data_IF_925761501211
#
_entry.id   IF_925761501211
#
_cell.length_a   1.000
_cell.length_b   1.000
_cell.length_c   1.000
_cell.angle_alpha   90.00
_cell.angle_beta   90.00
_cell.angle_gamma   90.00
#
_symmetry.space_group_name_H-M   'P 1'
#
loop_
_entity.id
_entity.type
_entity.pdbx_description
1 polymer ?
#
# COMPACT_ATOMS: atom_id res chain seq x y z
N UNK A 1 20.02 15.10 10.88
CA UNK A 1 18.71 14.80 10.65
C UNK A 1 18.31 15.65 9.63
N UNK A 2 17.16 15.29 8.71
CA UNK A 2 16.19 15.92 8.39
C UNK A 2 14.70 14.96 8.78
N UNK A 3 13.97 15.94 9.00
CA UNK A 3 12.57 15.44 9.40
C UNK A 3 11.80 15.80 8.28
N UNK A 4 10.98 14.33 8.30
CA UNK A 4 10.19 14.21 7.34
C UNK A 4 9.06 14.99 6.99
N UNK A 5 8.12 15.23 8.23
CA UNK A 5 7.10 15.94 8.23
C UNK A 5 7.18 17.56 8.16
N UNK A 6 8.54 18.27 9.15
CA UNK A 6 8.26 19.94 8.80
C UNK A 6 9.28 20.11 7.68
N UNK A 7 10.13 19.53 7.15
CA UNK A 7 11.48 19.11 6.44
C UNK A 7 12.68 19.73 6.86
N UNK A 8 12.55 20.59 8.01
CA UNK A 8 13.76 21.20 8.96
C UNK A 8 15.03 19.60 9.21
N UNK A 9 16.00 20.72 8.80
CA UNK A 9 17.17 20.14 9.06
C UNK A 9 18.10 20.27 10.31
N UNK A 10 18.76 19.56 10.71
CA UNK A 10 19.58 19.76 11.88
C UNK A 10 20.64 18.62 12.32
N UNK A 11 21.65 19.45 13.02
CA UNK A 11 22.62 18.08 13.67
C UNK A 11 22.05 17.50 14.70
N UNK A 12 22.42 15.55 14.86
CA UNK A 12 21.44 15.74 16.29
C UNK A 12 21.45 16.10 17.31
N UNK A 13 22.88 16.86 17.39
CA UNK A 13 23.62 17.35 18.65
C UNK A 13 22.63 18.66 18.65
N UNK A 14 22.02 19.33 17.79
CA UNK A 14 21.56 20.57 17.98
C UNK A 14 20.11 20.48 18.02
N UNK A 15 19.54 19.32 17.73
CA UNK A 15 18.49 19.14 18.41
C UNK A 15 17.63 19.89 19.66
N UNK A 16 18.08 19.80 20.90
CA UNK A 16 17.82 20.07 22.11
C UNK A 16 17.87 21.67 21.97
N UNK A 17 19.07 22.38 21.42
CA UNK A 17 19.14 23.57 20.96
C UNK A 17 18.04 23.75 20.52
N UNK A 18 17.28 23.75 19.69
CA UNK A 18 16.40 23.93 18.88
C UNK A 18 15.34 23.92 19.59
N UNK A 19 14.70 23.02 20.26
CA UNK A 19 14.41 23.11 21.40
C UNK A 19 13.83 23.91 22.30
N UNK A 20 14.67 24.16 23.26
CA UNK A 20 15.41 24.72 24.07
C UNK A 20 15.05 25.73 24.48
N UNK A 21 16.32 26.71 23.22
CA UNK A 21 16.92 27.85 22.78
C UNK A 21 15.71 28.77 21.81
N UNK A 22 15.26 28.07 20.75
CA UNK A 22 14.77 29.05 19.96
C UNK A 22 12.92 28.37 20.01
N UNK A 23 12.88 27.90 20.56
CA UNK A 23 11.31 27.02 20.63
C UNK A 23 10.48 26.40 20.01
N UNK A 24 11.51 26.07 18.84
CA UNK A 24 10.76 25.40 17.28
C UNK A 24 11.00 24.19 17.77
N UNK A 25 9.20 23.23 17.92
CA UNK A 25 8.91 22.04 17.77
C UNK A 25 8.59 21.95 16.08
N UNK A 26 8.94 20.72 15.97
CA UNK A 26 7.93 19.49 14.74
C UNK A 26 6.11 20.14 14.93
N UNK A 27 5.80 20.09 13.39
CA UNK A 27 4.24 20.03 14.11
C UNK A 27 3.97 18.93 14.58
N UNK A 28 2.85 19.40 15.38
CA UNK A 28 2.28 17.97 16.26
C UNK A 28 1.28 17.07 15.31
N UNK A 29 1.40 15.87 15.86
CA UNK A 29 0.90 14.92 14.72
C UNK A 29 0.02 14.22 15.98
N UNK A 30 -0.40 14.57 17.10
CA UNK A 30 -1.28 14.28 18.11
C UNK A 30 -1.02 15.39 18.87
N UNK A 31 -2.60 14.89 19.97
CA UNK A 31 -2.79 15.44 21.03
C UNK A 31 -2.42 14.46 22.52
N UNK A 32 -1.41 15.27 23.24
CA UNK A 32 -0.90 14.79 24.76
C UNK A 32 -1.86 15.61 25.70
N UNK A 33 -2.76 15.07 25.54
CA UNK A 33 -3.98 16.06 26.83
C UNK A 33 -4.22 14.25 27.95
N UNK A 34 -4.18 14.95 28.94
CA UNK A 34 -4.91 14.03 30.23
C UNK A 34 -6.50 13.36 29.93
N UNK A 35 -6.85 12.48 30.52
CA UNK A 35 -7.86 11.20 30.31
C UNK A 35 -9.00 12.09 30.46
N UNK A 36 -9.24 13.31 30.94
CA UNK A 36 -10.27 14.31 30.93
C UNK A 36 -10.76 15.37 30.25
N UNK A 37 -9.22 15.93 28.93
CA UNK A 37 -9.56 16.97 28.50
C UNK A 37 -9.95 16.38 27.19
N UNK A 38 -9.97 15.61 26.35
CA UNK A 38 -10.07 14.72 25.03
C UNK A 38 -10.56 15.61 24.19
N UNK A 39 -11.89 16.06 24.66
CA UNK A 39 -13.01 16.67 23.65
C UNK A 39 -12.73 18.07 23.17
N UNK A 40 -12.01 18.65 24.27
CA UNK A 40 -12.12 20.30 24.07
C UNK A 40 -10.87 20.82 22.84
N UNK A 41 -10.01 19.90 22.25
CA UNK A 41 -9.13 20.58 21.30
C UNK A 41 -9.36 20.13 19.61
N UNK A 42 -10.45 20.55 19.58
CA UNK A 42 -10.86 20.33 17.91
C UNK A 42 -10.36 21.48 16.70
N UNK A 43 -9.49 22.60 17.38
CA UNK A 43 -8.76 22.89 16.05
C UNK A 43 -7.18 22.90 16.30
N UNK A 44 -6.93 23.05 14.92
CA UNK A 44 -5.36 22.83 14.42
C UNK A 44 -4.52 24.22 14.07
N UNK A 45 -3.92 24.73 14.84
CA UNK A 45 -2.98 25.65 14.09
C UNK A 45 -2.03 25.38 13.29
N UNK A 46 -1.79 26.58 12.64
CA UNK A 46 -1.13 26.75 11.42
C UNK A 46 0.67 26.29 12.31
N UNK A 47 1.27 25.35 11.51
CA UNK A 47 2.76 25.28 12.06
C UNK A 47 3.70 25.75 10.72
N UNK A 48 3.98 27.37 11.12
CA UNK A 48 4.77 27.91 10.14
C UNK A 48 6.30 27.76 10.33
N UNK A 49 6.82 27.76 9.05
CA UNK A 49 8.27 26.97 9.02
C UNK A 49 9.21 28.18 7.90
N UNK A 50 10.22 28.78 8.41
CA UNK A 50 10.96 29.72 8.11
C UNK A 50 11.43 28.82 6.42
N UNK A 51 11.90 29.27 5.70
CA UNK A 51 12.18 28.95 4.01
C UNK A 51 13.31 29.86 3.16
N UNK A 52 14.39 29.51 3.02
CA UNK A 52 15.43 29.76 2.44
C UNK A 52 15.19 29.68 1.13
N UNK A 53 14.38 28.78 0.61
CA UNK A 53 13.87 28.50 -0.75
C UNK A 53 12.22 28.05 -0.81
N UNK A 54 11.25 28.50 -1.22
CA UNK A 54 10.12 28.15 -1.48
C UNK A 54 9.38 28.20 -3.06
N UNK A 55 8.78 26.80 -3.64
CA UNK A 55 8.49 27.10 -5.12
C UNK A 55 6.90 27.75 -4.87
N UNK A 56 6.49 28.06 -5.80
CA UNK A 56 5.12 28.84 -6.13
C UNK A 56 5.15 30.15 -5.81
N UNK A 57 3.91 31.00 -5.39
CA UNK A 57 3.20 32.11 -5.20
C UNK A 57 2.75 32.55 -3.71
N UNK A 58 3.29 33.80 -3.54
CA UNK A 58 2.81 34.21 -1.77
C UNK A 58 1.29 34.22 -2.30
N UNK A 59 0.38 33.58 -0.99
CA UNK A 59 -0.99 33.73 -0.65
C UNK A 59 -1.76 34.98 -0.58
N UNK A 60 -0.59 35.67 -0.16
CA UNK A 60 -1.16 37.27 0.07
C UNK A 60 -1.21 38.12 -1.16
N UNK A 61 0.29 38.48 -1.96
CA UNK A 61 0.80 39.21 -2.95
C UNK A 61 0.53 38.50 -4.35
N UNK A 62 0.53 37.10 -4.52
CA UNK A 62 0.24 36.69 -5.29
C UNK A 62 1.94 36.08 -6.86
N UNK A 63 2.83 37.16 -6.30
CA UNK A 63 4.22 37.36 -6.79
C UNK A 63 4.60 35.92 -6.11
N UNK A 64 5.96 35.52 -6.85
CA UNK A 64 6.68 34.48 -6.96
C UNK A 64 7.65 34.60 -5.96
N UNK A 65 8.22 33.32 -5.12
CA UNK A 65 9.38 33.69 -4.08
C UNK A 65 10.39 33.71 -4.99
N UNK A 66 11.02 34.95 -4.84
CA UNK A 66 12.48 35.32 -5.44
C UNK A 66 13.49 34.72 -5.26
N UNK A 67 14.18 32.86 -5.80
CA UNK A 67 15.76 32.94 -5.49
C UNK A 67 16.77 33.78 -5.90
N UNK A 68 17.40 34.48 -5.13
CA UNK A 68 18.12 35.21 -5.53
C UNK A 68 19.31 34.24 -5.54
N UNK A 69 19.92 34.15 -6.60
CA UNK A 69 21.08 32.91 -7.69
C UNK A 69 22.30 33.09 -7.23
N UNK A 70 22.50 34.25 -6.10
CA UNK A 70 23.25 34.21 -5.44
C UNK A 70 23.81 32.80 -4.34
N UNK A 71 24.95 31.86 -4.70
CA UNK A 71 25.80 30.97 -4.26
C UNK A 71 25.92 30.78 -2.82
N UNK A 72 25.66 32.11 -1.94
CA UNK A 72 25.72 32.49 -0.24
C UNK A 72 24.50 33.23 0.07
N UNK A 73 23.24 33.06 -0.48
CA UNK A 73 22.06 33.18 0.10
C UNK A 73 21.64 32.45 1.34
N UNK A 74 22.07 33.47 2.42
CA UNK A 74 21.96 32.58 3.98
C UNK A 74 19.86 33.18 4.47
N UNK A 75 19.85 34.16 3.77
CA UNK A 75 18.00 34.90 3.72
C UNK A 75 16.84 34.05 3.91
N UNK A 76 15.39 33.89 5.00
CA UNK A 76 14.85 33.54 5.21
C UNK A 76 13.69 34.12 3.86
N UNK A 77 13.19 33.93 2.59
CA UNK A 77 12.34 34.02 1.93
C UNK A 77 11.04 33.85 1.82
N UNK A 78 10.68 33.29 2.65
CA UNK A 78 9.33 32.61 2.71
C UNK A 78 8.69 32.15 4.38
N UNK A 79 7.91 32.18 4.89
CA UNK A 79 7.18 31.27 5.98
C UNK A 79 6.00 30.82 5.25
N UNK A 80 5.82 29.24 5.61
CA UNK A 80 5.32 28.15 5.18
C UNK A 80 4.78 27.11 5.83
N UNK A 81 3.21 26.89 5.71
CA UNK A 81 2.93 26.25 6.61
C UNK A 81 2.94 25.13 6.19
N UNK A 82 3.73 24.29 7.62
CA UNK A 82 3.70 22.27 7.14
C UNK A 82 2.49 21.18 6.84
N UNK A 83 1.59 22.20 7.04
CA UNK A 83 -0.16 21.59 7.28
C UNK A 83 -0.59 21.84 5.85
N UNK A 84 -1.24 23.37 5.66
CA UNK A 84 -1.78 23.35 4.47
C UNK A 84 -1.07 23.51 3.07
N UNK A 85 -0.04 23.94 3.70
CA UNK A 85 1.43 24.35 2.60
C UNK A 85 1.13 25.73 2.24
N UNK A 86 0.27 26.59 2.56
CA UNK A 86 0.35 28.39 1.97
C UNK A 86 1.31 28.65 2.90
N UNK A 87 2.03 29.59 1.48
CA UNK A 87 3.22 30.15 1.73
C UNK A 87 2.97 31.95 1.57
N UNK A 88 4.34 32.95 2.73
CA UNK A 88 4.09 33.69 2.09
C UNK A 88 5.57 34.58 2.48
N UNK A 89 5.66 35.86 1.79
CA UNK A 89 6.81 36.24 1.57
C UNK A 89 7.43 36.39 3.38
N UNK A 90 8.58 36.65 3.58
CA UNK A 90 9.34 36.69 4.90
C UNK A 90 9.27 38.04 4.32
N UNK A 91 8.58 38.89 4.86
CA UNK A 91 8.01 40.32 5.05
C UNK A 91 6.67 40.91 5.77
N UNK A 92 6.43 41.98 6.54
CA UNK A 92 5.10 42.70 7.35
C UNK A 92 3.96 42.22 6.28
N UNK A 93 4.41 42.88 5.18
CA UNK A 93 3.35 43.23 4.09
C UNK A 93 2.70 42.40 3.40
N UNK A 94 3.22 40.90 3.83
CA UNK A 94 2.47 39.62 3.62
C UNK A 94 2.29 38.82 4.46
N UNK A 95 3.34 38.88 5.86
CA UNK A 95 3.15 37.84 7.00
C UNK A 95 2.77 38.28 8.14
N UNK A 96 1.94 38.64 8.55
CA UNK A 96 2.05 39.44 10.06
C UNK A 96 1.34 38.88 11.40
N UNK A 97 1.31 39.08 12.17
CA UNK A 97 1.31 38.55 13.81
C UNK A 97 -0.07 37.73 13.87
N UNK A 98 -1.04 38.45 13.02
CA UNK A 98 -1.92 37.52 13.46
C UNK A 98 -2.40 36.21 12.56
N UNK A 99 -1.96 36.61 11.21
CA UNK A 99 -1.47 35.02 10.57
C UNK A 99 -1.02 33.52 11.81
N UNK A 100 -0.45 34.18 12.96
CA UNK A 100 0.32 33.00 13.77
C UNK A 100 -0.97 32.54 14.81
N UNK A 101 -1.72 33.18 15.28
CA UNK A 101 -2.88 32.68 16.05
C UNK A 101 -4.34 31.92 15.28
N UNK A 102 -4.04 32.21 13.93
CA UNK A 102 -4.81 31.58 12.60
C UNK A 102 -4.93 29.91 13.07
N UNK A 103 -6.35 29.36 12.96
CA UNK A 103 -6.87 28.10 12.56
C UNK A 103 -6.03 27.19 11.08
N UNK A 104 -5.31 26.47 10.97
CA UNK A 104 -5.07 25.76 9.74
C UNK A 104 -6.50 25.09 9.47
N UNK A 105 -6.71 25.31 8.45
CA UNK A 105 -7.54 24.13 7.51
C UNK A 105 -6.94 23.24 6.80
N UNK A 106 -6.18 22.60 7.14
CA UNK A 106 -5.12 21.51 6.63
C UNK A 106 -5.09 21.73 5.11
N UNK A 107 -5.54 22.79 4.32
CA UNK A 107 -5.53 22.66 3.15
C UNK A 107 -5.94 21.90 2.21
N UNK A 108 -4.80 21.92 0.64
CA UNK A 108 -5.93 20.68 -0.07
C UNK A 108 -6.40 19.39 -0.29
N UNK A 109 -5.18 18.91 1.20
CA UNK A 109 -5.45 17.52 1.45
C UNK A 109 -6.19 16.80 2.57
N UNK A 110 -7.32 18.43 3.39
CA UNK A 110 -8.12 18.26 4.14
C UNK A 110 -8.83 16.72 4.58
N UNK A 111 -9.28 16.63 3.50
CA UNK A 111 -10.37 16.02 3.45
C UNK A 111 -9.60 14.24 3.56
N UNK A 112 -8.37 14.05 3.41
CA UNK A 112 -7.70 12.93 3.28
C UNK A 112 -6.64 13.13 4.42
N UNK A 113 -6.31 13.63 4.87
CA UNK A 113 -5.44 13.91 6.46
C UNK A 113 -6.30 13.78 7.35
N UNK A 114 -5.84 12.60 8.25
CA UNK A 114 -6.27 12.54 9.67
C UNK A 114 -5.51 13.51 10.74
N UNK A 115 -6.27 14.61 11.61
CA UNK A 115 -6.07 15.94 11.91
C UNK A 115 -4.55 15.03 13.10
N UNK A 116 -4.04 15.97 13.37
CA UNK A 116 -3.63 15.54 15.35
C UNK A 116 -4.55 15.46 16.06
N UNK A 117 -5.91 16.19 16.06
CA UNK A 117 -6.83 16.45 17.25
C UNK A 117 -7.29 15.10 17.04
N UNK A 118 -7.34 14.35 15.95
CA UNK A 118 -7.64 12.56 16.02
C UNK A 118 -6.78 11.87 17.08
N UNK A 119 -5.71 12.28 17.01
CA UNK A 119 -4.72 11.10 17.61
C UNK A 119 -4.33 11.61 19.23
N UNK A 120 -5.10 10.86 19.77
CA UNK A 120 -4.84 10.82 21.55
C UNK A 120 -3.65 9.54 21.85
N UNK A 121 -2.20 10.51 22.13
CA UNK A 121 -1.15 9.94 23.04
C UNK A 121 -1.93 9.38 23.95
N UNK A 122 -1.52 7.94 24.53
CA UNK A 122 -2.22 7.04 26.10
C UNK A 122 -0.83 7.21 27.12
N UNK A 123 -0.97 7.39 28.16
CA UNK A 123 -0.20 7.68 29.10
C UNK A 123 0.40 6.26 29.31
N UNK A 124 1.89 6.33 29.49
CA UNK A 124 2.48 5.02 29.43
C UNK A 124 2.05 4.81 31.25
N UNK A 125 1.58 3.34 31.52
CA UNK A 125 0.98 2.50 32.74
C UNK A 125 2.32 2.46 33.39
N UNK A 126 2.02 3.69 34.45
CA UNK A 126 3.28 3.67 35.56
C UNK A 126 3.02 5.29 36.26
N UNK A 127 2.46 6.11 35.48
CA UNK A 127 2.58 7.51 35.92
C UNK A 127 0.89 7.74 36.83
N UNK A 128 0.17 6.84 36.90
CA UNK A 128 -1.17 7.11 38.04
C UNK A 128 -0.58 6.51 39.18
N UNK A 129 0.31 6.94 39.51
CA UNK A 129 0.34 7.05 41.04
C UNK A 129 -0.53 8.48 41.62
N UNK A 130 -1.29 8.11 41.33
CA UNK A 130 -2.49 9.72 42.03
C UNK A 130 -1.69 9.72 43.39
N UNK A 131 -1.95 10.52 44.00
CA UNK A 131 -1.55 10.48 46.37
C UNK A 131 -2.86 10.81 46.20
N UNK A 132 -3.87 9.68 45.97
CA UNK A 132 -5.42 9.83 46.75
C UNK A 132 -5.65 8.06 46.88
N UNK A 133 -4.89 7.78 48.37
CA UNK A 133 -5.75 7.06 49.58
C UNK A 133 -4.51 6.75 50.55
N UNK A 134 -4.18 7.29 51.29
CA UNK A 134 -3.93 6.76 52.30
C UNK A 134 -4.90 6.26 53.11
N UNK A 135 -5.09 4.98 53.29
CA UNK A 135 -5.92 4.03 54.39
C UNK A 135 -5.13 2.65 54.38
N UNK A 136 -5.26 2.08 55.82
CA UNK A 136 -4.30 1.34 56.03
C UNK A 136 -4.15 0.00 55.79
N UNK A 137 -2.94 -0.75 55.70
CA UNK A 137 -2.92 -2.46 55.30
C UNK A 137 -3.59 -3.01 56.15
N UNK A 138 -4.56 -3.93 55.27
CA UNK A 138 -4.99 -5.67 55.83
C UNK A 138 -3.73 -6.60 54.99
N UNK A 139 -3.59 -7.37 55.83
CA UNK A 139 -2.60 -8.56 55.37
C UNK A 139 -3.34 -9.70 55.19
N UNK A 140 -3.35 -10.04 53.83
CA UNK A 140 -3.54 -11.33 54.09
C UNK A 140 -2.85 -12.02 52.70
N UNK A 141 -1.93 -13.14 53.25
CA UNK A 141 -1.54 -14.20 52.26
C UNK A 141 -1.86 -14.73 51.46
N UNK A 142 -2.10 -15.22 50.56
CA UNK A 142 -2.29 -16.14 49.30
C UNK A 142 -2.12 -15.88 48.27
N UNK A 143 -0.67 -16.95 47.51
CA UNK A 143 -0.68 -17.84 47.02
C UNK A 143 -0.40 -17.30 45.50
N UNK A 144 0.99 -17.19 44.92
CA UNK A 144 1.64 -16.88 43.33
C UNK A 144 0.87 -18.00 42.74
N UNK A 145 0.23 -17.84 41.53
CA UNK A 145 -0.17 -18.28 40.56
C UNK A 145 0.67 -17.63 39.72
N UNK A 146 1.32 -18.22 38.56
CA UNK A 146 2.00 -17.73 37.60
C UNK A 146 1.07 -17.84 36.39
N UNK A 147 0.45 -16.65 36.02
CA UNK A 147 -0.30 -16.48 35.05
C UNK A 147 0.38 -15.84 34.07
N UNK A 148 0.69 -16.61 32.87
CA UNK A 148 1.34 -15.91 31.77
C UNK A 148 0.84 -14.86 31.03
N UNK A 149 1.02 -13.89 31.25
CA UNK A 149 0.43 -12.17 31.09
C UNK A 149 1.04 -12.22 29.50
N UNK A 150 0.13 -12.61 28.43
CA UNK A 150 0.22 -12.26 27.31
C UNK A 150 0.52 -11.01 27.13
N UNK A 151 1.81 -10.53 26.59
CA UNK A 151 2.00 -9.27 26.37
C UNK A 151 1.10 -8.29 25.18
N UNK A 152 -0.13 -7.94 25.79
CA UNK A 152 -0.90 -7.51 24.59
C UNK A 152 -0.30 -5.97 24.94
N UNK A 153 0.21 -5.86 23.40
CA UNK A 153 0.98 -4.48 22.84
C UNK A 153 0.46 -3.62 23.53
N UNK A 154 1.38 -2.39 24.07
CA UNK A 154 0.96 -1.30 25.10
C UNK A 154 0.17 -0.28 24.24
N UNK A 155 -0.75 -0.33 23.91
CA UNK A 155 -1.24 0.70 22.95
C UNK A 155 -0.67 2.23 23.59
N UNK A 156 -0.08 2.90 22.49
CA UNK A 156 0.37 3.91 22.87
C UNK A 156 -0.55 5.32 22.65
N UNK A 157 -1.31 4.66 21.23
CA UNK A 157 -2.17 5.90 20.82
C UNK A 157 -3.78 5.08 20.49
N UNK A 158 -4.21 6.23 20.58
CA UNK A 158 -5.96 6.17 19.99
C UNK A 158 -6.46 7.18 19.21
N UNK A 159 -7.27 6.47 18.31
CA UNK A 159 -8.02 7.51 16.99
C UNK A 159 -9.21 7.55 17.94
N UNK A 160 -9.64 8.95 17.63
CA UNK A 160 -10.91 9.70 18.18
C UNK A 160 -11.39 10.24 17.00
N UNK A 161 -12.11 9.66 15.82
CA UNK A 161 -12.43 10.60 14.40
C UNK A 161 -13.58 11.48 15.05
N UNK A 162 -13.92 12.58 14.54
CA UNK A 162 -14.79 13.38 14.58
C UNK A 162 -15.64 13.27 13.47
N UNK A 163 -16.91 12.68 13.07
CA UNK A 163 -17.74 12.04 12.34
C UNK A 163 -17.80 12.94 11.24
N UNK A 164 -17.77 12.86 10.16
CA UNK A 164 -18.28 13.82 8.75
C UNK A 164 -18.00 13.15 7.48
N UNK A 165 -19.12 13.37 6.84
CA UNK A 165 -19.84 13.00 5.58
C UNK A 165 -18.82 13.02 4.43
N UNK A 166 -17.65 14.48 4.54
CA UNK A 166 -17.03 14.58 3.68
C UNK A 166 -15.47 14.37 4.03
N UNK A 167 -15.23 13.55 4.80
CA UNK A 167 -14.06 13.17 5.42
C UNK A 167 -13.91 12.22 4.67
N UNK A 168 -12.76 11.59 4.23
CA UNK A 168 -12.21 10.06 3.64
C UNK A 168 -10.66 10.25 3.71
N UNK A 169 -10.25 9.91 5.32
CA UNK A 169 -9.15 9.50 5.87
C UNK A 169 -8.42 8.35 4.70
N UNK A 170 -7.22 9.05 4.47
CA UNK A 170 -6.28 7.90 3.27
C UNK A 170 -5.43 7.55 4.54
N UNK A 171 -5.12 6.54 4.61
CA UNK A 171 -3.80 5.79 5.27
C UNK A 171 -2.74 4.97 3.88
N UNK A 172 -1.62 5.38 4.49
CA UNK A 172 -0.83 5.01 3.29
C UNK A 172 0.35 3.80 3.72
N UNK A 173 0.23 2.56 3.37
CA UNK A 173 1.10 1.52 3.59
C UNK A 173 2.16 1.62 2.52
N UNK A 174 3.89 1.91 2.61
CA UNK A 174 4.30 2.07 1.91
C UNK A 174 5.67 0.98 2.34
N UNK A 175 6.33 0.15 0.69
CA UNK A 175 6.86 -1.24 0.84
C UNK A 175 8.47 -0.10 0.60
N UNK A 176 9.56 0.62 1.01
CA UNK A 176 10.98 1.68 0.57
C UNK A 176 11.47 0.67 -0.16
N UNK A 177 11.33 -0.63 -0.12
CA UNK A 177 12.60 -1.47 -1.15
C UNK A 177 11.75 -1.36 -2.74
N UNK A 178 10.93 -0.97 -3.01
CA UNK A 178 10.07 -1.22 -4.06
C UNK A 178 10.31 0.21 -4.99
N UNK A 179 10.25 -0.07 -6.14
CA UNK A 179 10.67 0.53 -7.31
C UNK A 179 11.96 0.73 -7.28
N UNK A 180 12.74 0.51 -7.03
CA UNK A 180 14.42 0.49 -6.87
C UNK A 180 14.49 2.12 -5.88
N UNK A 181 14.04 1.97 -5.01
CA UNK A 181 14.23 2.77 -4.05
C UNK A 181 13.15 4.05 -3.99
N UNK A 182 12.59 4.03 -4.93
CA UNK A 182 11.63 4.97 -5.01
C UNK A 182 10.89 5.21 -3.55
N UNK A 183 10.31 3.47 -3.08
CA UNK A 183 9.18 3.79 -1.94
C UNK A 183 9.95 4.23 -0.85
N UNK A 184 11.16 4.73 -0.48
CA UNK A 184 11.89 5.65 0.76
C UNK A 184 11.47 7.13 0.25
N UNK A 185 12.14 7.61 -0.83
CA UNK A 185 11.63 9.17 -1.55
C UNK A 185 10.04 8.94 -1.09
N UNK A 186 9.62 8.31 -1.60
CA UNK A 186 7.75 8.86 -1.44
C UNK A 186 7.23 8.34 0.22
N UNK A 187 7.72 7.81 1.07
CA UNK A 187 7.67 7.52 2.10
C UNK A 187 7.50 8.97 2.47
N UNK A 188 8.77 9.87 2.14
CA UNK A 188 9.43 10.85 2.52
C UNK A 188 8.39 11.88 2.47
N UNK A 189 8.08 11.94 1.24
CA UNK A 189 6.59 13.16 0.36
C UNK A 189 5.33 12.76 1.11
N UNK A 190 5.30 11.63 1.56
CA UNK A 190 3.99 11.11 2.20
C UNK A 190 3.78 12.00 3.21
N UNK A 191 4.66 11.33 4.45
CA UNK A 191 5.33 12.03 6.01
C UNK A 191 5.08 13.95 6.11
N UNK A 192 5.60 14.05 4.50
CA UNK A 192 5.25 15.23 4.33
C UNK A 192 3.93 16.26 4.26
N UNK A 193 3.34 15.38 3.01
CA UNK A 193 1.68 15.76 2.95
C UNK A 193 0.76 15.47 3.65
N UNK A 194 0.61 14.64 4.26
CA UNK A 194 0.12 14.47 5.46
C UNK A 194 0.67 14.10 6.50
N UNK A 195 -0.31 13.37 7.43
CA UNK A 195 -0.26 13.40 9.07
C UNK A 195 1.12 12.22 9.20
N UNK A 196 2.43 12.39 9.67
CA UNK A 196 3.20 10.88 9.91
C UNK A 196 2.80 9.70 10.61
N UNK A 197 1.69 10.07 10.61
CA UNK A 197 1.03 8.60 11.61
C UNK A 197 0.03 8.36 11.09
N UNK A 198 -0.21 8.50 10.41
CA UNK A 198 -1.20 7.93 8.71
C UNK A 198 -0.29 7.07 7.58
N UNK A 199 1.03 7.32 7.76
CA UNK A 199 1.82 6.78 7.05
C UNK A 199 2.53 5.86 7.22
N UNK A 200 2.41 4.59 6.86
CA UNK A 200 3.34 3.18 7.66
C UNK A 200 4.15 2.37 6.61
N UNK A 201 5.68 2.66 7.26
CA UNK A 201 6.43 2.16 6.46
C UNK A 201 5.73 -0.01 6.81
N UNK A 202 5.58 -0.49 5.44
CA UNK A 202 5.42 -2.15 5.71
C UNK A 202 6.71 -3.16 6.16
N UNK A 203 7.93 -2.73 5.88
CA UNK A 203 8.78 -3.38 6.74
C UNK A 203 8.95 -3.40 8.31
N UNK A 204 8.57 -2.27 8.48
CA UNK A 204 8.51 -1.86 10.05
C UNK A 204 7.02 -2.31 10.66
N UNK A 205 6.87 -3.85 10.82
CA UNK A 205 5.99 -4.82 11.33
C UNK A 205 4.54 -4.86 10.39
N UNK A 206 4.49 -4.52 8.96
CA UNK A 206 3.72 -4.65 8.44
C UNK A 206 2.31 -4.09 8.77
N UNK A 207 1.17 -4.28 7.87
CA UNK A 207 -0.11 -3.44 7.85
C UNK A 207 -0.76 -3.29 8.61
N UNK A 208 -0.96 -4.74 9.77
CA UNK A 208 -1.52 -4.80 10.92
C UNK A 208 -1.71 -3.93 11.85
N UNK A 209 -0.68 -3.33 12.49
CA UNK A 209 -0.73 -2.20 13.73
C UNK A 209 -1.25 -1.13 13.22
N UNK A 210 -1.30 -0.65 11.49
CA UNK A 210 -1.76 0.68 10.86
C UNK A 210 -3.35 0.45 10.91
N UNK A 211 -3.71 -0.78 10.54
CA UNK A 211 -4.95 -1.31 10.35
C UNK A 211 -5.65 -1.63 11.65
N UNK A 212 -5.51 -2.02 12.39
CA UNK A 212 -5.65 -2.10 13.80
C UNK A 212 -5.64 -0.49 15.10
N UNK A 213 -5.24 0.28 14.18
CA UNK A 213 -5.16 1.50 15.00
C UNK A 213 -6.31 2.56 14.63
N UNK A 214 -6.60 2.22 13.31
CA UNK A 214 -8.03 3.05 12.01
C UNK A 214 -8.78 2.42 12.22
N UNK A 215 -9.02 0.97 12.56
CA UNK A 215 -10.09 0.17 12.11
C UNK A 215 -11.64 1.18 12.85
N UNK A 216 -12.11 2.12 13.45
CA UNK A 216 -12.97 2.78 13.69
C UNK A 216 -13.21 3.89 13.20
N UNK A 217 -12.41 4.01 11.72
CA UNK A 217 -12.22 5.81 11.66
C UNK A 217 -13.25 5.19 10.61
N UNK A 218 -14.35 6.37 9.99
CA UNK A 218 -15.53 6.14 8.95
C UNK A 218 -15.04 6.78 7.69
N UNK A 219 -15.33 6.01 6.54
CA UNK A 219 -15.23 6.52 5.21
C UNK A 219 -13.80 6.16 5.47
N UNK A 220 -12.57 5.50 5.33
CA UNK A 220 -11.41 4.66 5.55
C UNK A 220 -11.37 4.33 4.19
N UNK A 221 -10.10 5.09 3.95
CA UNK A 221 -9.50 4.39 2.46
C UNK A 221 -7.68 4.31 2.77
N UNK A 222 -7.50 2.89 1.79
CA UNK A 222 -5.98 2.54 2.20
C UNK A 222 -5.01 2.85 0.72
N UNK A 223 -4.18 3.96 0.73
CA UNK A 223 -3.12 3.67 -0.59
C UNK A 223 -2.03 2.54 -0.07
N UNK A 224 -2.02 1.53 -0.82
CA UNK A 224 -0.86 0.29 -1.06
C UNK A 224 -0.06 0.71 -2.29
N UNK A 225 1.36 1.34 -1.73
CA UNK A 225 2.45 1.92 -2.42
C UNK A 225 3.67 0.39 -2.06
N UNK A 226 3.46 -0.34 -3.69
CA UNK A 226 4.34 -1.58 -3.91
C UNK A 226 3.78 -1.74 -5.29
N UNK A 227 4.31 -3.42 -5.57
CA UNK A 227 3.73 -4.20 -6.39
C UNK A 227 2.49 -5.13 -5.76
N UNK A 228 1.92 -5.76 -7.04
CA UNK A 228 0.68 -6.47 -6.32
C UNK A 228 1.14 -7.53 -5.29
N UNK A 229 2.37 -8.17 -4.67
CA UNK A 229 2.38 -9.21 -3.37
C UNK A 229 2.42 -7.97 -2.58
N UNK A 230 2.33 -6.79 -2.60
CA UNK A 230 2.77 -5.77 -1.81
C UNK A 230 1.09 -5.36 -1.35
N UNK A 231 -0.09 -5.11 -2.69
CA UNK A 231 -1.35 -5.20 -2.32
C UNK A 231 -1.80 -6.13 -1.77
N UNK A 232 -1.59 -7.52 -2.26
CA UNK A 232 -2.02 -8.90 -1.75
C UNK A 232 -1.84 -8.74 -0.28
N UNK A 233 -0.64 -8.37 0.09
CA UNK A 233 0.07 -8.30 1.63
C UNK A 233 -1.10 -7.57 2.31
N UNK A 234 -1.53 -6.42 1.93
CA UNK A 234 -2.45 -5.41 3.14
C UNK A 234 -4.09 -5.65 3.00
N UNK A 235 -4.25 -6.87 1.43
CA UNK A 235 -5.46 -7.18 1.83
C UNK A 235 -5.87 -7.90 2.50
N UNK A 236 -4.97 -9.51 2.21
CA UNK A 236 -5.05 -10.44 3.09
C UNK A 236 -5.16 -9.97 4.68
N UNK A 237 -4.23 -8.40 5.18
CA UNK A 237 -4.22 -8.76 6.83
C UNK A 237 -5.46 -8.06 6.94
N UNK A 238 -6.36 -7.15 6.20
CA UNK A 238 -7.43 -6.62 5.91
C UNK A 238 -9.05 -7.57 6.41
N UNK A 239 -8.48 -8.80 5.63
CA UNK A 239 -9.46 -10.09 5.76
C UNK A 239 -9.46 -10.43 7.43
N UNK A 240 -7.97 -10.80 7.79
CA UNK A 240 -7.88 -11.43 8.97
C UNK A 240 -8.40 -10.29 10.26
N UNK A 241 -8.56 -9.04 9.72
CA UNK A 241 -8.76 -8.28 11.03
C UNK A 241 -10.33 -8.13 10.77
N UNK A 242 -11.17 -8.12 9.48
CA UNK A 242 -12.75 -8.15 9.85
C UNK A 242 -13.33 -7.06 10.15
N UNK A 243 -12.54 -6.00 8.97
CA UNK A 243 -12.78 -4.36 8.99
C UNK A 243 -14.40 -4.51 8.32
N UNK A 244 -15.21 -3.54 9.19
CA UNK A 244 -16.32 -3.57 8.58
C UNK A 244 -17.58 -2.08 8.84
N UNK A 245 -17.56 -1.70 7.60
CA UNK A 245 -17.65 -1.71 6.51
C UNK A 245 -16.03 -2.17 5.76
N UNK A 246 -15.38 -2.62 5.32
CA UNK A 246 -14.07 -3.11 4.75
C UNK A 246 -13.68 -1.57 3.63
N UNK A 247 -12.61 -1.24 4.07
CA UNK A 247 -11.90 -0.13 3.40
C UNK A 247 -11.37 -0.26 2.50
N UNK A 248 -11.84 0.63 1.58
CA UNK A 248 -11.70 0.67 -0.04
C UNK A 248 -9.78 1.32 -0.09
N UNK A 249 -9.17 0.15 -1.09
CA UNK A 249 -7.94 -0.36 -1.13
C UNK A 249 -7.22 0.65 -2.81
N UNK A 250 -6.89 1.70 -2.69
CA UNK A 250 -6.04 2.08 -4.33
C UNK A 250 -5.02 1.65 -3.81
N UNK A 251 -4.20 1.28 -5.68
CA UNK A 251 -2.66 0.78 -5.77
C UNK A 251 -2.07 2.24 -6.21
N UNK A 252 -0.47 2.22 -5.82
CA UNK A 252 0.39 2.84 -6.18
C UNK A 252 1.58 2.00 -6.81
N UNK A 253 1.33 2.25 -7.95
CA UNK A 253 2.23 0.75 -8.41
C UNK A 253 3.66 0.89 -8.62
N UNK A 254 4.08 0.33 -7.72
CA UNK A 254 5.83 0.51 -7.75
C UNK A 254 6.42 -0.71 -8.13
N UNK A 255 5.54 -1.73 -8.62
CA UNK A 255 6.24 -3.22 -8.75
C UNK A 255 6.71 -2.99 -10.45
N UNK A 256 6.95 -3.91 -11.24
CA UNK A 256 6.99 -4.36 -12.43
C UNK A 256 6.11 -4.66 -13.53
N UNK A 257 5.11 -5.61 -12.72
CA UNK A 257 3.76 -5.99 -13.34
C UNK A 257 2.90 -5.76 -13.39
N UNK A 258 2.18 -5.18 -12.13
CA UNK A 258 1.59 -4.05 -11.43
C UNK A 258 -0.23 -4.08 -12.03
N UNK A 259 -0.60 -5.98 -12.44
CA UNK A 259 -1.69 -5.88 -13.52
C UNK A 259 -3.17 -5.70 -12.98
N UNK A 260 -2.56 -5.44 -11.17
CA UNK A 260 -3.72 -4.99 -10.50
C UNK A 260 -3.96 -3.98 -10.30
N UNK A 261 -3.52 -3.26 -10.36
CA UNK A 261 -3.13 -1.75 -10.43
C UNK A 261 -3.80 -1.49 -11.84
N UNK A 262 -3.37 -2.18 -12.94
CA UNK A 262 -3.34 -1.86 -14.69
C UNK A 262 -4.82 -2.14 -14.60
N UNK A 263 -5.81 -3.40 -14.21
CA UNK A 263 -7.13 -3.91 -14.09
C UNK A 263 -7.85 -2.24 -13.36
N UNK A 264 -7.45 -1.94 -12.29
CA UNK A 264 -8.35 -1.39 -11.83
C UNK A 264 -7.89 0.16 -11.96
N UNK A 265 -7.33 0.80 -13.35
CA UNK A 265 -7.47 1.86 -13.58
C UNK A 265 -6.38 2.66 -13.33
N UNK A 266 -5.48 2.46 -11.89
CA UNK A 266 -4.11 3.14 -11.63
C UNK A 266 -3.01 3.40 -12.35
N UNK A 267 -3.13 2.84 -13.56
CA UNK A 267 -1.79 2.53 -14.31
C UNK A 267 -0.95 1.16 -14.08
N UNK A 268 0.25 1.17 -14.60
CA UNK A 268 1.14 0.24 -14.23
C UNK A 268 2.41 0.60 -13.97
N UNK A 269 2.70 1.73 -13.47
CA UNK A 269 3.63 2.10 -12.23
C UNK A 269 3.87 3.50 -12.67
N UNK A 270 4.70 3.50 -11.29
CA UNK A 270 4.40 5.22 -10.84
C UNK A 270 5.86 6.11 -11.54
N UNK A 271 5.45 7.22 -12.58
CA UNK A 271 6.28 8.08 -13.53
C UNK A 271 6.85 8.89 -12.71
N UNK A 272 7.13 9.41 -11.57
CA UNK A 272 7.50 10.31 -10.67
C UNK A 272 6.23 11.92 -10.70
N UNK A 273 5.18 11.56 -11.13
CA UNK A 273 3.88 12.06 -10.87
C UNK A 273 3.79 12.92 -10.01
N UNK A 274 3.28 14.32 -9.55
CA UNK A 274 3.09 14.94 -8.40
C UNK A 274 2.12 14.02 -7.22
N UNK A 275 3.04 14.02 -5.98
CA UNK A 275 2.33 12.76 -5.12
C UNK A 275 1.04 13.82 -4.81
N UNK A 276 0.81 15.07 -4.69
CA UNK A 276 -0.22 16.13 -4.17
C UNK A 276 -1.77 15.36 -5.67
N UNK A 277 -1.44 14.82 -6.16
CA UNK A 277 -2.40 14.50 -7.43
C UNK A 277 -2.58 12.86 -7.17
N UNK A 278 -1.94 11.81 -6.81
CA UNK A 278 -2.06 10.96 -6.37
C UNK A 278 -3.31 10.71 -4.99
N UNK A 279 -2.91 11.84 -4.27
CA UNK A 279 -3.36 11.72 -2.82
C UNK A 279 -5.08 12.18 -3.06
N UNK A 280 -5.00 13.55 -4.24
CA UNK A 280 -6.14 14.10 -4.61
C UNK A 280 -7.41 12.77 -5.31
N UNK A 281 -6.40 12.03 -5.99
CA UNK A 281 -6.92 10.78 -6.97
C UNK A 281 -7.88 10.18 -6.46
N UNK A 282 -7.28 9.41 -5.16
CA UNK A 282 -7.20 8.26 -4.13
C UNK A 282 -8.60 8.92 -3.24
N UNK A 283 -8.64 10.20 -3.33
CA UNK A 283 -9.56 11.03 -2.23
C UNK A 283 -11.18 10.72 -2.59
N UNK A 284 -10.73 11.12 -4.33
CA UNK A 284 -11.84 11.13 -5.17
C UNK A 284 -12.45 10.59 -5.73
N UNK A 285 -11.80 9.06 -6.22
CA UNK A 285 -11.77 8.04 -6.75
C UNK A 285 -13.58 7.57 -6.63
N UNK A 286 -13.89 6.76 -7.67
CA UNK A 286 -15.03 5.49 -7.38
C UNK A 286 -14.20 4.21 -6.58
N UNK A 287 -15.41 3.34 -5.82
CA UNK A 287 -15.08 2.43 -5.41
C UNK A 287 -15.89 0.75 -6.17
N UNK A 288 -14.28 0.39 -6.47
CA UNK A 288 -15.27 -0.89 -7.71
C UNK A 288 -14.77 -1.93 -6.44
N UNK A 289 -15.99 -3.16 -6.61
CA UNK A 289 -15.56 -4.09 -5.86
C UNK A 289 -14.58 -5.09 -6.75
N UNK A 290 -13.79 -6.27 -6.42
CA UNK A 290 -12.82 -6.77 -6.55
C UNK A 290 -13.22 -8.54 -5.82
N UNK A 291 -13.27 -9.36 -6.31
CA UNK A 291 -13.53 -10.67 -6.53
C UNK A 291 -12.11 -11.41 -5.57
N UNK A 292 -12.26 -12.51 -4.88
CA UNK A 292 -11.29 -12.71 -4.31
C UNK A 292 -11.68 -13.86 -4.14
N UNK A 293 -10.97 -14.87 -4.47
CA UNK A 293 -10.90 -16.48 -4.72
C UNK A 293 -9.44 -17.24 -4.09
N UNK A 294 -9.82 -18.16 -3.06
CA UNK A 294 -9.68 -19.17 -1.88
C UNK A 294 -8.95 -20.10 -2.89
N UNK A 295 -8.00 -20.44 -2.93
CA UNK A 295 -7.62 -21.94 -3.24
C UNK A 295 -7.21 -23.35 -2.32
N UNK A 296 -7.61 -23.99 -2.29
CA UNK A 296 -7.20 -25.52 -1.72
C UNK A 296 -6.54 -26.35 -2.54
N UNK A 297 -5.59 -26.54 -1.91
CA UNK A 297 -4.79 -27.45 -2.33
C UNK A 297 -4.23 -28.70 -1.70
N UNK A 298 -4.47 -29.57 -2.24
CA UNK A 298 -4.75 -31.35 -1.86
C UNK A 298 -3.83 -31.93 -2.50
N UNK A 299 -2.93 -32.87 -1.55
CA UNK A 299 -2.21 -33.80 -2.07
C UNK A 299 -3.06 -34.87 -3.17
N UNK A 300 -2.67 -35.06 -4.22
CA UNK A 300 -2.92 -36.00 -4.91
C UNK A 300 -3.29 -37.31 -4.65
N UNK A 301 -3.88 -38.21 -3.88
CA UNK A 301 -3.56 -39.77 -3.60
C UNK A 301 -3.19 -40.52 -4.59
N UNK A 302 -3.94 -40.66 -5.45
CA UNK A 302 -2.98 -41.28 -6.81
C UNK A 302 -1.74 -40.98 -7.70
N UNK A 303 -0.98 -39.90 -7.32
CA UNK A 303 0.19 -39.86 -7.07
C UNK A 303 1.33 -40.33 -6.57
N UNK A 304 2.69 -40.96 -6.83
CA UNK A 304 3.69 -41.68 -6.27
C UNK A 304 4.54 -40.15 -5.15
N UNK A 305 4.57 -41.34 -4.20
CA UNK A 305 5.54 -39.99 -3.32
C UNK A 305 6.62 -39.33 -4.13
N UNK A 306 6.35 -38.10 -4.01
CA UNK A 306 7.57 -37.25 -4.80
C UNK A 306 7.69 -36.45 -3.09
N UNK A 307 9.12 -36.27 -3.10
CA UNK A 307 9.66 -35.57 -1.60
C UNK A 307 10.03 -34.00 -1.72
N UNK A 308 9.66 -33.32 -3.28
CA UNK A 308 9.87 -32.26 -3.56
C UNK A 308 8.73 -31.32 -3.24
N UNK A 309 7.51 -31.76 -3.26
CA UNK A 309 5.89 -31.35 -3.00
C UNK A 309 6.04 -30.32 -1.53
N UNK A 310 5.63 -28.96 -1.21
CA UNK A 310 5.11 -28.32 -0.14
C UNK A 310 4.05 -28.63 -0.06
N UNK A 311 3.48 -29.26 1.40
CA UNK A 311 1.79 -29.10 1.80
C UNK A 311 1.22 -28.49 2.10
N UNK A 312 1.55 -26.83 2.16
CA UNK A 312 1.20 -26.35 2.25
C UNK A 312 1.49 -24.54 1.52
N UNK A 313 0.26 -23.95 0.52
CA UNK A 313 0.64 -22.44 -0.17
C UNK A 313 1.01 -21.57 0.81
N UNK A 314 1.75 -21.02 0.66
CA UNK A 314 2.76 -19.61 1.15
C UNK A 314 1.25 -18.76 1.51
N UNK A 315 0.48 -18.75 0.22
CA UNK A 315 -1.02 -17.52 -0.13
C UNK A 315 -1.55 -18.90 -0.82
N UNK A 316 -3.14 -18.25 -0.22
CA UNK A 316 -4.28 -19.18 -0.27
C UNK A 316 -5.25 -18.50 -1.11
N UNK A 317 -5.19 -17.16 -1.49
CA UNK A 317 -5.75 -16.07 -2.06
C UNK A 317 -5.52 -15.48 -3.26
N UNK A 318 -6.36 -15.58 -3.98
CA UNK A 318 -5.88 -15.16 -5.62
C UNK A 318 -6.31 -13.98 -5.62
N UNK A 319 -6.09 -12.62 -6.06
CA UNK A 319 -6.96 -11.51 -6.31
C UNK A 319 -6.35 -11.14 -7.66
N UNK A 320 -5.35 -11.82 -8.36
CA UNK A 320 -5.03 -11.53 -9.63
C UNK A 320 -5.34 -12.70 -10.35
N UNK A 321 -4.42 -13.84 -10.51
CA UNK A 321 -4.36 -14.70 -11.30
C UNK A 321 -3.57 -15.86 -11.04
N UNK A 322 -3.74 -16.97 -10.98
CA UNK A 322 -2.89 -18.09 -10.34
C UNK A 322 -2.27 -18.52 -11.96
N UNK A 323 -1.51 -19.64 -12.04
CA UNK A 323 -1.12 -19.99 -13.15
C UNK A 323 -0.62 -21.20 -12.79
N UNK A 324 -0.49 -22.58 -13.87
CA UNK A 324 0.28 -23.54 -13.45
C UNK A 324 1.30 -23.80 -15.08
N UNK A 325 2.04 -24.40 -14.61
CA UNK A 325 2.94 -24.92 -16.29
C UNK A 325 4.52 -24.19 -16.53
N UNK A 326 4.96 -23.51 -17.70
CA UNK A 326 5.60 -23.09 -18.28
C UNK A 326 5.78 -21.47 -17.44
N UNK A 327 4.60 -20.85 -17.23
CA UNK A 327 4.04 -19.77 -16.73
C UNK A 327 4.65 -19.18 -15.59
N UNK A 328 4.31 -20.62 -14.38
CA UNK A 328 4.19 -20.42 -13.36
C UNK A 328 5.91 -20.39 -13.08
N UNK A 329 6.21 -21.95 -13.80
CA UNK A 329 8.12 -21.64 -13.92
C UNK A 329 9.04 -20.97 -14.15
N UNK A 330 8.61 -19.86 -14.78
CA UNK A 330 9.31 -18.52 -15.52
C UNK A 330 8.99 -17.15 -14.29
N UNK A 331 8.21 -17.49 -13.68
CA UNK A 331 7.73 -16.48 -12.09
C UNK A 331 8.77 -17.01 -11.30
N UNK A 332 8.30 -18.63 -11.32
CA UNK A 332 9.87 -18.79 -10.37
C UNK A 332 10.84 -18.47 -10.02
N UNK A 333 11.61 -18.77 -11.36
CA UNK A 333 13.13 -18.39 -12.03
C UNK A 333 13.15 -17.25 -12.24
N UNK A 334 11.79 -15.72 -12.37
CA UNK A 334 12.26 -14.83 -12.13
C UNK A 334 12.82 -14.27 -10.26
N UNK A 335 11.63 -14.93 -9.12
CA UNK A 335 11.46 -14.88 -7.69
C UNK A 335 12.92 -15.11 -7.53
N UNK A 336 13.30 -16.47 -7.94
CA UNK A 336 14.90 -16.90 -7.22
C UNK A 336 16.08 -16.04 -7.72
N UNK A 337 15.91 -15.93 -8.57
CA UNK A 337 16.91 -14.83 -9.59
C UNK A 337 16.95 -13.25 -8.72
N UNK A 338 15.38 -12.58 -8.04
CA UNK A 338 15.69 -11.69 -7.52
C UNK A 338 16.05 -11.60 -6.08
N UNK A 339 15.83 -12.85 -5.68
CA UNK A 339 16.36 -13.28 -4.17
C UNK A 339 17.73 -13.37 -3.97
N UNK A 340 18.70 -14.13 -5.02
CA UNK A 340 19.77 -14.21 -5.18
C UNK A 340 20.46 -12.87 -5.25
N UNK A 341 20.01 -12.27 -6.29
CA UNK A 341 20.40 -10.84 -6.92
C UNK A 341 20.03 -9.49 -6.86
N UNK A 342 18.93 -9.19 -5.75
CA UNK A 342 18.58 -8.17 -5.74
C UNK A 342 18.66 -6.78 -5.94
N UNK A 343 20.22 -5.92 -6.63
CA UNK A 343 20.30 -5.21 -7.33
C UNK A 343 20.67 -5.42 -8.76
N UNK A 344 20.22 -6.69 -9.36
CA UNK A 344 19.83 -7.07 -10.77
C UNK A 344 18.57 -6.55 -11.15
N UNK A 345 17.75 -6.49 -9.94
CA UNK A 345 15.99 -6.01 -10.16
C UNK A 345 15.75 -4.75 -9.79
N UNK A 346 16.77 -3.74 -9.82
CA UNK A 346 16.61 -2.77 -9.34
C UNK A 346 15.20 -1.68 -11.01
N UNK A 347 15.39 -2.18 -12.03
CA UNK A 347 15.03 -1.61 -13.12
C UNK A 347 13.62 -2.38 -13.66
N UNK A 348 12.55 -1.67 -13.67
CA UNK A 348 11.21 -2.28 -14.64
C UNK A 348 11.54 -2.54 -16.33
N UNK A 349 12.28 -1.90 -16.62
CA UNK A 349 12.53 -2.47 -18.20
C UNK A 349 13.66 -4.25 -18.40
N UNK A 350 14.62 -3.62 -17.27
CA UNK A 350 15.61 -4.81 -17.24
C UNK A 350 15.05 -6.15 -16.51
N UNK A 351 13.97 -5.51 -15.76
CA UNK A 351 12.80 -6.83 -15.13
C UNK A 351 12.14 -7.69 -16.25
N UNK A 352 11.53 -6.81 -17.19
CA UNK A 352 10.54 -7.36 -18.12
C UNK A 352 11.81 -7.83 -19.01
N UNK A 353 12.72 -7.73 -19.63
CA UNK A 353 13.82 -8.48 -20.22
C UNK A 353 14.35 -9.67 -19.76
N UNK A 354 14.33 -9.73 -18.43
CA UNK A 354 14.33 -11.40 -18.06
C UNK A 354 13.50 -11.96 -18.12
N UNK A 355 12.13 -11.83 -18.21
CA UNK A 355 10.82 -12.26 -18.95
C UNK A 355 10.89 -13.09 -20.11
N UNK A 356 11.40 -11.86 -21.00
CA UNK A 356 11.39 -12.51 -22.10
C UNK A 356 12.76 -13.16 -22.71
N UNK A 357 13.29 -13.09 -22.16
CA UNK A 357 14.93 -14.12 -22.32
C UNK A 357 14.69 -15.76 -21.62
N UNK A 358 13.77 -15.59 -20.53
CA UNK A 358 13.66 -16.95 -19.56
C UNK A 358 12.37 -17.51 -21.08
N UNK A 359 11.49 -16.67 -21.35
CA UNK A 359 10.26 -17.41 -22.21
C UNK A 359 11.25 -18.05 -23.16
N UNK A 360 12.05 -16.83 -23.85
CA UNK A 360 12.83 -17.59 -24.96
C UNK A 360 13.33 -19.20 -24.75
N UNK A 361 14.19 -18.88 -24.12
CA UNK A 361 14.68 -19.78 -23.71
C UNK A 361 14.77 -21.23 -22.96
N UNK A 362 12.97 -21.18 -22.48
CA UNK A 362 12.10 -22.03 -22.59
C UNK A 362 11.37 -23.19 -23.21
N UNK A 363 11.52 -21.91 -24.58
CA UNK A 363 10.46 -22.35 -25.92
C UNK A 363 11.17 -22.97 -26.61
N UNK A 364 12.90 -22.99 -26.66
CA UNK A 364 14.15 -24.01 -27.00
C UNK A 364 13.81 -25.10 -26.51
N UNK A 365 13.92 -24.96 -25.16
CA UNK A 365 13.88 -26.19 -24.34
C UNK A 365 12.73 -27.52 -24.51
N UNK A 366 11.63 -27.07 -24.71
CA UNK A 366 10.63 -27.61 -24.56
C UNK A 366 9.98 -28.19 -23.63
N UNK A 367 10.35 -27.88 -22.36
CA UNK A 367 10.23 -29.44 -21.71
C UNK A 367 8.73 -28.87 -20.82
N UNK A 368 7.71 -28.23 -21.21
CA UNK A 368 6.24 -28.32 -21.00
C UNK A 368 5.58 -28.66 -21.81
N UNK A 369 6.06 -29.15 -23.06
CA UNK A 369 4.94 -29.72 -24.40
C UNK A 369 4.09 -31.23 -23.57
N UNK A 370 4.34 -31.77 -22.68
CA UNK A 370 3.16 -32.80 -22.15
C UNK A 370 2.69 -32.56 -21.16
N UNK A 371 2.31 -31.07 -20.57
CA UNK A 371 1.68 -30.67 -19.67
C UNK A 371 0.26 -30.91 -19.68
N UNK A 372 -0.17 -30.76 -20.83
CA UNK A 372 -1.72 -31.36 -21.27
C UNK A 372 -2.39 -32.93 -20.97
N UNK A 373 -1.14 -33.79 -20.56
CA UNK A 373 -1.10 -35.21 -20.46
C UNK A 373 -1.02 -35.50 -19.03
N UNK A 374 -0.71 -34.83 -18.23
CA UNK A 374 -0.55 -34.60 -16.63
C UNK A 374 -1.68 -33.54 -15.96
N UNK A 375 -2.18 -33.70 -16.08
CA UNK A 375 -3.55 -32.32 -15.83
C UNK A 375 -4.75 -32.65 -16.38
N UNK A 376 -5.90 -32.73 -15.76
CA UNK A 376 -7.01 -32.86 -15.65
C UNK A 376 -7.85 -31.57 -15.21
N UNK A 377 -8.70 -30.97 -15.58
CA UNK A 377 -8.98 -29.85 -15.87
C UNK A 377 -11.02 -30.03 -15.52
N UNK A 378 -11.33 -29.75 -14.51
CA UNK A 378 -13.06 -29.67 -14.74
C UNK A 378 -13.28 -28.39 -14.09
N UNK A 379 -14.26 -28.01 -14.59
CA UNK A 379 -15.38 -26.10 -14.36
C UNK A 379 -15.85 -26.30 -14.20
N UNK A 380 -17.18 -26.16 -13.39
CA UNK A 380 -18.31 -25.84 -12.98
C UNK A 380 -19.37 -27.42 -13.07
N UNK A 381 -18.22 -28.94 -12.92
CA UNK A 381 -18.92 -29.62 -12.83
C UNK A 381 -18.56 -30.21 -14.01
N UNK A 382 -17.98 -29.84 -15.40
CA UNK A 382 -17.71 -30.44 -17.11
C UNK A 382 -16.21 -30.41 -16.83
N UNK A 383 -16.22 -31.50 -17.64
CA UNK A 383 -14.55 -31.80 -17.87
C UNK A 383 -14.34 -31.06 -19.41
N UNK A 384 -12.94 -30.35 -18.93
CA UNK A 384 -12.26 -29.51 -20.06
C UNK A 384 -11.15 -29.83 -20.44
N UNK A 385 -10.87 -31.17 -19.72
CA UNK A 385 -9.60 -31.86 -19.90
C UNK A 385 -9.11 -32.02 -22.16
N UNK A 386 -10.17 -32.76 -22.48
CA UNK A 386 -10.12 -32.77 -23.99
C UNK A 386 -9.47 -31.61 -24.79
N UNK A 387 -9.92 -30.69 -24.07
CA UNK A 387 -9.76 -28.85 -24.63
C UNK A 387 -8.36 -28.74 -24.36
N UNK A 388 -7.67 -29.13 -23.51
CA UNK A 388 -6.27 -28.88 -22.84
C UNK A 388 -5.56 -29.60 -24.11
N UNK A 389 -5.47 -30.85 -24.02
CA UNK A 389 -4.74 -32.03 -24.99
C UNK A 389 -5.38 -31.52 -26.69
N UNK A 390 -6.39 -30.89 -27.06
CA UNK A 390 -6.87 -30.21 -28.39
C UNK A 390 -5.74 -29.60 -28.84
N UNK A 391 -5.86 -28.27 -27.76
CA UNK A 391 -4.60 -27.41 -27.90
C UNK A 391 -3.68 -27.22 -27.14
N UNK A 392 -2.83 -28.61 -27.13
CA UNK A 392 -1.62 -28.86 -26.41
C UNK A 392 -0.82 -27.75 -25.99
N UNK A 393 -1.75 -27.46 -24.40
CA UNK A 393 -1.36 -26.32 -23.77
C UNK A 393 0.43 -26.70 -23.02
N UNK A 394 0.64 -25.49 -22.63
CA UNK A 394 2.01 -25.31 -21.61
C UNK A 394 1.69 -25.15 -20.44
N UNK A 395 0.46 -24.19 -20.55
CA UNK A 395 0.35 -23.45 -19.15
C UNK A 395 -1.32 -23.21 -18.98
N UNK A 396 -1.52 -23.35 -17.97
CA UNK A 396 -3.16 -22.90 -17.27
C UNK A 396 -3.07 -21.88 -16.40
N UNK A 397 -3.71 -20.97 -16.89
CA UNK A 397 -3.95 -19.07 -16.00
C UNK A 397 -5.52 -19.13 -15.93
N UNK A 398 -5.42 -19.34 -14.35
CA UNK A 398 -6.84 -18.73 -13.71
C UNK A 398 -6.92 -17.25 -13.30
N UNK A 399 -7.52 -16.64 -14.19
CA UNK A 399 -7.53 -15.04 -13.79
C UNK A 399 -8.90 -14.52 -13.39
N UNK A 400 -8.46 -13.39 -12.25
CA UNK A 400 -9.81 -13.02 -12.23
C UNK A 400 -9.69 -11.32 -12.29
N UNK A 401 -8.98 -10.85 -13.22
CA UNK A 401 -8.61 -9.60 -13.43
C UNK A 401 -8.52 -9.48 -15.24
N UNK A 402 -8.73 -8.89 -15.78
CA UNK A 402 -9.02 -8.77 -17.34
C UNK A 402 -7.69 -8.45 -18.14
N UNK A 403 -6.85 -8.77 -17.57
CA UNK A 403 -5.39 -8.55 -17.87
C UNK A 403 -4.64 -9.73 -17.67
N UNK A 404 -3.37 -9.70 -18.10
CA UNK A 404 -2.19 -10.64 -17.76
C UNK A 404 -0.68 -10.06 -17.82
N UNK A 405 0.13 -10.63 -17.16
CA UNK A 405 1.51 -10.58 -17.82
C UNK A 405 2.42 -9.07 -17.76
N UNK A 406 1.90 -8.47 -17.27
CA UNK A 406 2.26 -6.74 -17.60
C UNK A 406 0.95 -6.02 -18.17
N UNK A 407 -0.20 -6.53 -18.39
CA UNK A 407 -0.98 -6.01 -19.19
C UNK A 407 -1.66 -6.20 -20.66
N UNK A 408 -0.86 -7.68 -21.04
CA UNK A 408 -1.61 -8.39 -22.08
C UNK A 408 -3.19 -8.57 -21.97
N UNK A 409 -4.11 -8.67 -23.08
CA UNK A 409 -5.19 -8.97 -23.15
C UNK A 409 -5.29 -10.33 -23.89
N UNK A 410 -5.67 -11.53 -23.10
CA UNK A 410 -5.96 -13.14 -23.49
C UNK A 410 -7.68 -12.94 -24.30
N UNK A 411 -8.31 -11.81 -24.34
CA UNK A 411 -9.49 -12.12 -25.13
C UNK A 411 -9.71 -11.46 -26.49
N UNK A 412 -10.40 -11.95 -27.37
CA UNK A 412 -10.88 -11.59 -28.72
C UNK A 412 -12.04 -10.83 -28.54
N UNK A 413 -12.27 -9.79 -28.69
CA UNK A 413 -12.91 -8.37 -28.63
C UNK A 413 -14.18 -8.47 -30.15
N UNK A 414 -13.96 -9.29 -30.70
CA UNK A 414 -14.14 -9.55 -31.93
C UNK A 414 -15.30 -11.21 -31.49
N UNK A 415 -15.24 -11.93 -30.75
CA UNK A 415 -16.05 -13.12 -30.60
C UNK A 415 -17.23 -12.76 -30.18
N UNK A 416 -17.89 -12.08 -29.81
CA UNK A 416 -19.01 -12.08 -28.94
C UNK A 416 -19.15 -12.43 -27.93
N UNK A 417 -18.09 -12.96 -26.68
CA UNK A 417 -18.07 -13.54 -25.73
C UNK A 417 -18.14 -12.43 -24.29
N UNK A 418 -18.33 -13.10 -23.24
CA UNK A 418 -18.76 -11.94 -22.39
C UNK A 418 -17.38 -11.77 -21.94
N UNK A 419 -17.62 -10.13 -21.43
CA UNK A 419 -16.00 -9.16 -21.20
C UNK A 419 -16.01 -9.82 -19.69
N UNK A 420 -14.23 -10.15 -19.55
CA UNK A 420 -14.21 -10.34 -18.18
C UNK A 420 -14.77 -9.31 -17.24
N UNK A 421 -15.16 -9.65 -15.86
CA UNK A 421 -14.95 -8.58 -14.90
C UNK A 421 -14.51 -8.87 -13.32
N UNK A 422 -14.68 -8.17 -12.63
CA UNK A 422 -13.72 -8.01 -11.89
C UNK A 422 -14.45 -8.59 -10.32
N UNK A 423 -15.99 -8.71 -10.72
CA UNK A 423 -17.58 -8.24 -9.80
C UNK A 423 -18.08 -9.27 -10.32
N UNK A 424 -17.93 -10.16 -11.36
CA UNK A 424 -19.34 -11.15 -11.57
C UNK A 424 -18.81 -12.35 -10.64
N UNK A 425 -17.99 -12.77 -9.92
CA UNK A 425 -18.26 -13.67 -9.27
C UNK A 425 -17.71 -15.05 -10.18
N UNK A 426 -16.93 -14.82 -11.43
CA UNK A 426 -16.31 -15.28 -12.19
C UNK A 426 -14.88 -15.80 -12.33
N UNK A 427 -14.34 -16.83 -12.90
CA UNK A 427 -13.04 -17.24 -12.51
C UNK A 427 -12.91 -17.20 -14.40
N UNK A 428 -12.02 -16.44 -15.08
CA UNK A 428 -11.42 -17.09 -16.57
C UNK A 428 -10.38 -17.82 -16.46
N UNK A 429 -10.61 -19.35 -17.47
CA UNK A 429 -9.20 -20.08 -17.69
C UNK A 429 -8.85 -20.25 -19.04
N UNK A 430 -7.30 -19.71 -18.86
CA UNK A 430 -7.19 -19.58 -20.35
C UNK A 430 -5.97 -20.68 -20.27
N UNK A 431 -6.08 -21.41 -21.59
CA UNK A 431 -4.68 -22.14 -21.98
C UNK A 431 -3.57 -21.82 -22.66
N UNK A 432 -2.77 -21.56 -22.59
CA UNK A 432 -1.47 -21.07 -23.51
C UNK A 432 -0.28 -22.09 -23.54
N UNK A 433 0.02 -21.71 -24.68
CA UNK A 433 1.23 -22.42 -25.58
C UNK A 433 2.68 -21.33 -24.98
N UNK A 434 3.77 -22.10 -25.37
CA UNK A 434 5.15 -21.79 -24.75
C UNK A 434 5.05 -20.23 -26.01
N UNK A 435 4.31 -20.79 -27.55
CA UNK A 435 4.67 -19.69 -28.33
C UNK A 435 3.99 -18.58 -28.34
N UNK A 436 2.74 -18.65 -27.40
CA UNK A 436 1.75 -17.64 -27.24
C UNK A 436 2.02 -16.38 -25.82
N UNK A 437 2.60 -17.27 -25.08
CA UNK A 437 3.58 -16.79 -24.03
C UNK A 437 4.82 -15.85 -24.30
N UNK A 438 5.71 -16.14 -25.12
CA UNK A 438 6.79 -15.15 -25.92
C UNK A 438 6.30 -14.05 -26.81
N UNK A 439 5.12 -14.90 -27.65
CA UNK A 439 4.13 -13.77 -28.46
C UNK A 439 3.09 -12.44 -27.80
N UNK A 440 3.75 -12.27 -26.59
CA UNK A 440 3.09 -11.38 -26.06
C UNK A 440 2.85 -9.94 -26.50
N UNK A 441 3.59 -9.80 -27.95
CA UNK A 441 3.12 -8.55 -28.69
C UNK A 441 2.47 -8.86 -30.20
N UNK A 442 1.47 -9.41 -30.29
CA UNK A 442 0.85 -9.81 -31.61
C UNK A 442 -0.55 -10.54 -30.85
N UNK A 443 -1.45 -9.34 -31.73
CA UNK A 443 -2.84 -9.28 -31.39
C UNK A 443 -3.72 -10.24 -31.90
N UNK A 444 -3.20 -11.91 -31.83
CA UNK A 444 -4.22 -12.86 -32.15
C UNK A 444 -3.77 -13.75 -31.67
N UNK A 445 -4.07 -13.97 -30.77
CA UNK A 445 -3.37 -15.46 -29.88
C UNK A 445 -4.91 -16.39 -29.82
N UNK A 446 -4.59 -17.41 -30.28
CA UNK A 446 -6.18 -18.23 -30.08
C UNK A 446 -5.91 -19.03 -28.40
N UNK A 447 -6.89 -18.48 -27.10
CA UNK A 447 -6.70 -18.96 -26.14
C UNK A 447 -8.24 -19.66 -26.18
N UNK A 448 -7.68 -21.15 -25.41
CA UNK A 448 -8.97 -22.05 -24.87
C UNK A 448 -9.51 -20.56 -23.60
N UNK A 449 -10.31 -20.09 -24.03
CA UNK A 449 -10.79 -19.20 -22.64
C UNK A 449 -12.61 -19.96 -22.15
N UNK A 450 -12.38 -20.50 -21.07
CA UNK A 450 -13.83 -20.75 -20.30
C UNK A 450 -13.78 -19.56 -19.09
N UNK A 451 -15.36 -19.07 -18.86
CA UNK A 451 -15.66 -18.57 -17.88
C UNK A 451 -16.13 -19.52 -16.64
N UNK A 452 -16.28 -19.38 -14.92
CA UNK A 452 -16.68 -20.04 -14.48
C UNK A 452 -17.17 -19.95 -13.39
N UNK A 453 -18.08 -20.45 -12.42
CA UNK A 453 -18.80 -20.12 -11.50
C UNK A 453 -17.86 -20.61 -10.32
N UNK A 454 -18.37 -20.01 -9.47
CA UNK A 454 -17.89 -20.01 -7.48
C UNK A 454 -18.57 -21.96 -7.40
N UNK A 455 -18.01 -22.77 -7.29
CA UNK A 455 -18.57 -23.89 -6.62
C UNK A 455 -18.23 -25.11 -7.48
N UNK A 456 -16.57 -25.55 -7.50
CA UNK A 456 -15.92 -26.80 -7.27
C UNK A 456 -14.94 -27.13 -6.33
N UNK A 457 -15.25 -28.12 -6.04
CA UNK A 457 -14.38 -29.26 -5.26
C UNK A 457 -13.86 -29.63 -6.40
N UNK A 458 -12.47 -29.41 -6.61
CA UNK A 458 -11.43 -30.39 -6.90
C UNK A 458 -11.39 -31.64 -6.66
N UNK A 459 -11.55 -32.86 -6.91
CA UNK A 459 -11.11 -34.34 -6.71
C UNK A 459 -9.67 -34.43 -6.58
#
# INVERSE_FOLDING_TARGET
MKCSACKIIAHTSCINVLMERTKFYCKATFRDVGVRQYREQTCIHHHWVHRRSQKGKCKQCGKSFQSKLSFSCKEIVALSCSWCKTAYHNKESCFNLQKIGEECNLGLHSGIIVPPSWIVKLPSRGSFKSSLRKSPKKKTSSKKRSKEKNEKDQKTFVIKPIPSASVKPVLVFINPKSGGNQGAKLLQKFQWLLNPRQVFDLTQGGPRMGLELFRKVPNLRVLACGGDGTVGWVLSVLDQIGITPAPAVGVLPLGTGNDLARSLGWGGGYTDEPISKILSNIGESDIVQLDRWELKVEKNPDAGANEEGKENLPLSVVNNYFSLGVDAHIALEFHEAREAHPERFNSRLRNKMFYGQAGGKDLLRRKWKGLAEFVTLECDGKDMTPKLKDHKVHAIVFLNIPSYGGGTHPWNRTAGGIEPATDDGLIEVVGLTTYQLVSKFRKSCKYFVGVFKQDTVLP
#
